data_IF_025836476857
#
_entry.id   IF_025836476857
#
_cell.length_a   1.000
_cell.length_b   1.000
_cell.length_c   1.000
_cell.angle_alpha   90.00
_cell.angle_beta   90.00
_cell.angle_gamma   90.00
#
_symmetry.space_group_name_H-M   'P 1'
#
loop_
_entity.id
_entity.type
_entity.pdbx_description
1 polymer ?
#
# COMPACT_ATOMS: atom_id res chain seq x y z
N UNK A 1 -40.14 -1.64 19.36
CA UNK A 1 -39.68 -2.15 18.35
C UNK A 1 -38.35 -3.12 18.49
N UNK A 2 -38.20 -4.48 19.27
CA UNK A 2 -37.36 -5.05 19.65
C UNK A 2 -35.92 -4.96 18.74
N UNK A 3 -35.24 -4.81 18.83
CA UNK A 3 -33.82 -4.78 18.50
C UNK A 3 -33.53 -6.09 18.61
N UNK A 4 -33.65 -6.31 17.14
CA UNK A 4 -33.09 -7.87 16.52
C UNK A 4 -31.39 -8.19 17.16
N UNK A 5 -30.96 -9.02 17.99
CA UNK A 5 -29.78 -9.16 18.05
C UNK A 5 -28.92 -9.72 16.78
N UNK A 6 -28.26 -9.10 16.50
CA UNK A 6 -27.36 -9.43 15.26
C UNK A 6 -26.03 -10.57 16.22
N UNK A 7 -26.10 -11.92 16.30
CA UNK A 7 -24.83 -12.86 16.77
C UNK A 7 -23.30 -11.81 16.62
N UNK A 8 -22.75 -11.05 17.59
CA UNK A 8 -21.83 -10.21 17.47
C UNK A 8 -20.55 -11.64 17.56
N UNK A 9 -20.44 -12.92 16.37
CA UNK A 9 -19.30 -13.45 16.51
C UNK A 9 -18.02 -12.21 15.75
N UNK A 10 -17.38 -11.84 17.23
CA UNK A 10 -16.15 -11.01 17.09
C UNK A 10 -15.26 -12.24 16.49
N UNK A 11 -14.56 -11.93 15.19
CA UNK A 11 -13.22 -12.61 14.59
C UNK A 11 -12.05 -12.95 16.28
N UNK A 12 -11.51 -13.83 15.70
CA UNK A 12 -10.49 -13.63 16.38
C UNK A 12 -9.31 -12.87 16.08
N UNK A 13 -8.10 -12.38 17.11
CA UNK A 13 -7.07 -11.58 16.67
C UNK A 13 -6.05 -12.41 15.75
N UNK A 14 -5.66 -11.68 14.62
CA UNK A 14 -5.71 -10.32 14.50
C UNK A 14 -6.37 -9.38 13.70
N UNK A 15 -7.40 -10.52 13.20
CA UNK A 15 -9.01 -10.00 12.23
C UNK A 15 -9.78 -8.97 13.22
N UNK A 16 -9.67 -8.99 14.33
CA UNK A 16 -10.73 -8.29 15.02
C UNK A 16 -10.16 -6.83 14.49
N UNK A 17 -9.37 -6.47 14.93
CA UNK A 17 -8.51 -5.46 15.15
C UNK A 17 -8.55 -5.06 13.54
N UNK A 18 -8.45 -5.65 12.35
CA UNK A 18 -8.55 -5.08 10.67
C UNK A 18 -10.13 -4.92 10.66
N UNK A 19 -11.02 -4.95 11.63
CA UNK A 19 -12.39 -5.10 11.51
C UNK A 19 -12.84 -3.51 11.96
N UNK A 20 -12.23 -3.41 13.18
CA UNK A 20 -12.66 -2.17 13.74
C UNK A 20 -11.83 -1.33 13.66
N UNK A 21 -10.84 -1.07 11.95
CA UNK A 21 -10.16 -0.12 11.54
C UNK A 21 -10.95 -0.11 10.23
N UNK A 22 -11.72 -0.68 9.89
CA UNK A 22 -12.39 -0.39 8.13
C UNK A 22 -13.26 1.02 8.62
N UNK A 23 -14.20 1.34 9.68
CA UNK A 23 -14.47 2.53 9.17
C UNK A 23 -13.66 3.76 8.93
N UNK A 24 -12.64 3.70 9.41
CA UNK A 24 -11.66 4.35 9.12
C UNK A 24 -10.88 4.58 7.68
N UNK A 25 -11.69 4.23 6.64
CA UNK A 25 -11.15 3.67 5.33
C UNK A 25 -10.97 5.61 4.36
N UNK A 26 -12.30 6.28 4.94
CA UNK A 26 -11.96 7.66 4.68
C UNK A 26 -10.76 8.51 4.61
N UNK A 27 -10.62 8.54 5.99
CA UNK A 27 -9.36 8.90 6.70
C UNK A 27 -7.83 8.79 6.16
N UNK A 28 -7.96 6.91 6.21
CA UNK A 28 -6.66 5.98 5.12
C UNK A 28 -6.74 6.81 3.59
N UNK A 29 -7.67 6.98 3.10
CA UNK A 29 -7.62 7.40 1.43
C UNK A 29 -7.31 8.78 1.42
N UNK A 30 -7.47 9.68 2.26
CA UNK A 30 -7.20 10.98 2.46
C UNK A 30 -5.48 10.99 1.95
N UNK A 31 -4.93 10.70 3.56
CA UNK A 31 -3.66 10.36 3.90
C UNK A 31 -2.78 9.49 2.60
N UNK A 32 -3.49 8.81 1.92
CA UNK A 32 -2.69 8.03 0.83
C UNK A 32 -2.39 8.98 -0.32
N UNK A 33 -3.87 9.58 -0.58
CA UNK A 33 -3.46 10.79 -1.62
C UNK A 33 -2.70 12.31 -1.23
N UNK A 34 -2.58 11.96 0.13
CA UNK A 34 -2.10 13.27 0.75
C UNK A 34 -0.37 12.86 0.61
N UNK A 35 0.14 11.20 0.32
CA UNK A 35 1.46 10.92 0.76
C UNK A 35 1.39 10.96 -1.16
N UNK A 36 1.11 11.04 -2.22
CA UNK A 36 1.31 10.76 -3.46
C UNK A 36 1.24 12.42 -3.94
N UNK A 37 0.76 13.64 -3.13
CA UNK A 37 0.80 14.79 -3.31
C UNK A 37 2.14 15.50 -2.78
N UNK A 38 2.44 14.88 -1.44
CA UNK A 38 3.54 15.11 -1.09
C UNK A 38 4.89 14.60 -1.75
N UNK A 39 4.43 13.73 -2.51
CA UNK A 39 6.06 12.78 -3.57
C UNK A 39 5.88 13.99 -4.57
N UNK A 40 4.61 14.31 -5.41
CA UNK A 40 4.63 14.47 -6.49
C UNK A 40 5.44 16.38 -6.12
N UNK A 41 5.76 16.67 -5.02
CA UNK A 41 5.71 18.40 -4.51
C UNK A 41 7.20 18.23 -4.70
N UNK A 42 7.57 17.07 -3.72
CA UNK A 42 9.27 17.07 -3.53
C UNK A 42 9.97 16.34 -5.26
N UNK A 43 9.08 15.96 -5.92
CA UNK A 43 9.31 15.70 -7.27
C UNK A 43 9.74 16.90 -7.99
N UNK A 44 9.01 17.79 -7.90
CA UNK A 44 8.92 19.42 -8.76
C UNK A 44 9.90 20.31 -7.88
N UNK A 45 10.01 20.36 -6.93
CA UNK A 45 10.70 21.22 -5.70
C UNK A 45 12.18 20.79 -5.39
N UNK A 46 12.24 19.78 -5.00
CA UNK A 46 13.77 18.98 -4.55
C UNK A 46 14.13 18.31 -5.91
N UNK A 47 13.64 17.35 -6.72
CA UNK A 47 14.42 16.31 -7.23
C UNK A 47 14.92 17.45 -8.71
N UNK A 48 13.57 17.96 -9.35
CA UNK A 48 13.90 19.11 -10.56
C UNK A 48 15.03 19.84 -10.60
N UNK A 49 15.14 20.82 -9.36
CA UNK A 49 15.99 21.68 -9.53
C UNK A 49 17.72 20.94 -8.99
N UNK A 50 17.88 19.76 -8.86
CA UNK A 50 18.73 19.15 -8.33
C UNK A 50 19.49 18.94 -9.63
N UNK A 51 18.21 17.97 -10.16
CA UNK A 51 18.41 17.83 -11.93
C UNK A 51 19.26 18.74 -12.75
N UNK A 52 18.20 19.82 -12.29
CA UNK A 52 19.12 21.13 -13.37
C UNK A 52 20.47 21.33 -12.84
N UNK A 53 20.26 21.71 -11.40
CA UNK A 53 21.36 22.50 -10.91
C UNK A 53 22.61 21.22 -11.75
N UNK A 54 23.20 19.77 -11.45
CA UNK A 54 23.54 18.84 -11.80
C UNK A 54 24.16 18.77 -13.01
N UNK A 55 22.99 19.06 -14.14
CA UNK A 55 23.15 18.71 -15.70
C UNK A 55 23.40 20.02 -16.27
N UNK A 56 23.86 21.70 -15.47
CA UNK A 56 23.75 23.19 -16.10
C UNK A 56 25.00 22.94 -16.90
N UNK A 57 25.95 22.37 -16.40
CA UNK A 57 27.19 22.25 -17.20
C UNK A 57 27.69 20.69 -18.05
N UNK A 58 28.92 20.77 -18.53
CA UNK A 58 29.32 19.70 -18.93
C UNK A 58 29.41 18.98 -18.08
N UNK A 59 29.73 17.56 -19.26
CA UNK A 59 30.22 16.66 -18.26
C UNK A 59 31.38 16.39 -17.54
N UNK A 60 32.39 16.99 -18.12
CA UNK A 60 34.17 17.21 -17.38
C UNK A 60 33.78 18.17 -16.11
N UNK A 61 33.05 19.03 -16.01
CA UNK A 61 32.94 19.73 -15.22
C UNK A 61 32.06 19.34 -14.05
N UNK A 62 30.99 18.38 -14.03
CA UNK A 62 30.68 18.34 -13.55
C UNK A 62 30.71 17.07 -12.32
N UNK A 63 31.67 16.01 -13.43
CA UNK A 63 31.59 14.80 -12.78
C UNK A 63 33.60 15.15 -11.81
N UNK A 64 34.32 16.18 -12.59
CA UNK A 64 35.60 16.91 -12.25
C UNK A 64 35.66 17.51 -10.50
N UNK A 65 33.67 18.39 -10.25
CA UNK A 65 33.72 19.00 -9.25
C UNK A 65 34.34 18.37 -7.63
N UNK A 66 34.93 19.50 -7.49
CA UNK A 66 35.14 18.71 -5.80
C UNK A 66 33.88 18.39 -4.85
N UNK A 67 34.39 18.07 -3.49
CA UNK A 67 33.01 17.84 -2.45
C UNK A 67 32.72 19.62 -1.86
N UNK A 68 32.02 19.23 -1.55
CA UNK A 68 31.11 20.77 -1.30
C UNK A 68 30.73 21.44 -2.61
N UNK A 69 31.51 21.64 -3.67
CA UNK A 69 30.59 21.95 -5.06
C UNK A 69 29.21 21.99 -4.72
N UNK A 70 28.47 22.84 -5.76
CA UNK A 70 27.04 22.99 -5.65
C UNK A 70 26.56 21.63 -6.62
N UNK A 71 27.59 21.23 -7.73
CA UNK A 71 27.42 19.75 -8.61
C UNK A 71 27.39 18.42 -7.33
N UNK A 72 28.04 18.69 -6.65
CA UNK A 72 28.31 17.37 -5.99
C UNK A 72 26.85 17.60 -4.91
N UNK A 73 26.56 18.51 -4.32
CA UNK A 73 25.69 18.76 -3.72
C UNK A 73 24.24 18.35 -4.55
N UNK A 74 24.15 19.29 -5.45
CA UNK A 74 22.97 18.70 -6.53
C UNK A 74 23.15 16.85 -6.29
N UNK A 75 23.93 16.48 -6.97
CA UNK A 75 24.48 14.79 -7.34
C UNK A 75 23.71 14.22 -6.07
N UNK A 76 24.41 14.42 -4.94
CA UNK A 76 23.78 13.98 -3.67
C UNK A 76 21.93 13.78 -3.30
N UNK A 77 21.81 15.14 -3.00
CA UNK A 77 20.65 15.47 -3.29
C UNK A 77 19.41 14.89 -4.14
N UNK A 78 19.93 14.53 -5.21
CA UNK A 78 19.09 13.90 -5.94
C UNK A 78 19.07 12.43 -6.05
N UNK A 79 20.55 11.52 -5.75
CA UNK A 79 20.27 10.60 -5.12
C UNK A 79 19.66 9.62 -4.21
N UNK A 80 19.73 10.41 -3.22
CA UNK A 80 18.83 10.60 -1.96
C UNK A 80 17.65 10.73 -2.03
N UNK A 81 17.17 12.06 -3.40
CA UNK A 81 15.75 12.00 -3.24
C UNK A 81 14.95 10.51 -3.92
N UNK A 82 15.68 10.22 -4.91
CA UNK A 82 15.45 8.95 -5.69
C UNK A 82 15.49 7.53 -5.02
N UNK A 83 16.20 7.63 -4.24
CA UNK A 83 16.08 6.35 -3.20
C UNK A 83 14.94 5.91 -1.76
N UNK A 84 14.17 7.58 -2.00
CA UNK A 84 12.92 7.15 -0.97
C UNK A 84 12.05 7.82 -1.18
N UNK A 85 12.06 8.28 -2.37
CA UNK A 85 10.68 8.96 -3.06
C UNK A 85 9.68 8.40 -3.39
N UNK A 86 10.21 7.24 -4.45
CA UNK A 86 9.29 6.05 -4.66
C UNK A 86 8.04 5.09 -3.86
N UNK A 87 9.22 5.08 -3.12
CA UNK A 87 8.63 3.99 -1.80
C UNK A 87 7.95 4.89 -1.00
N UNK A 88 8.12 5.90 -0.75
CA UNK A 88 6.61 7.10 -0.01
C UNK A 88 5.41 7.10 -1.10
N UNK A 89 6.21 7.48 -2.22
CA UNK A 89 4.51 7.65 -3.40
C UNK A 89 4.36 6.52 -3.28
N UNK A 90 4.80 5.39 -3.16
CA UNK A 90 4.11 3.34 -3.75
C UNK A 90 3.15 3.45 -2.22
N UNK A 91 3.68 3.17 -0.65
CA UNK A 91 3.19 3.27 -0.05
C UNK A 91 1.76 4.71 0.18
N UNK A 92 1.51 5.57 -0.50
CA UNK A 92 0.67 6.20 -0.62
C UNK A 92 -0.51 5.75 -1.60
N UNK A 93 0.22 5.23 -2.43
CA UNK A 93 -0.67 4.40 -3.66
C UNK A 93 -1.32 3.22 -2.76
N UNK A 94 -0.51 2.32 -1.73
CA UNK A 94 -1.36 1.28 -1.27
C UNK A 94 -2.13 1.43 -0.04
N UNK A 95 -1.82 2.58 0.93
CA UNK A 95 -2.93 3.38 1.50
C UNK A 95 -4.24 3.78 0.99
N UNK A 96 -3.90 4.22 -0.28
CA UNK A 96 -5.58 4.52 -1.38
C UNK A 96 -6.20 3.10 -1.72
N UNK A 97 -5.15 2.23 -1.94
CA UNK A 97 -5.31 0.74 -2.25
C UNK A 97 -6.46 -0.03 -0.91
N UNK A 98 -5.82 0.05 0.48
CA UNK A 98 -6.44 -0.35 1.94
C UNK A 98 -7.24 0.47 1.63
N UNK A 99 -7.61 1.71 1.75
CA UNK A 99 -8.63 2.30 1.64
C UNK A 99 -10.12 1.58 1.01
N UNK A 100 -9.82 1.77 -0.24
CA UNK A 100 -10.57 0.50 -1.49
C UNK A 100 -10.97 -0.26 -0.01
N UNK A 101 -9.99 -1.32 0.01
CA UNK A 101 -10.53 -2.85 0.40
C UNK A 101 -11.38 -2.60 2.10
N UNK A 102 -10.97 -1.36 2.90
CA UNK A 102 -11.70 -1.49 3.80
C UNK A 102 -13.03 -0.82 3.53
N UNK A 103 -13.14 0.08 2.81
CA UNK A 103 -14.68 0.46 2.29
C UNK A 103 -15.45 -1.13 1.34
N UNK A 104 -14.79 -1.73 0.97
CA UNK A 104 -15.34 -3.04 0.48
C UNK A 104 -15.58 -3.66 1.20
N UNK A 105 -14.97 -4.46 2.42
CA UNK A 105 -15.48 -4.47 3.60
C UNK A 105 -16.40 -4.04 4.57
N UNK A 106 -16.40 -3.04 4.90
CA UNK A 106 -17.69 -1.98 4.88
C UNK A 106 -19.04 -2.08 4.15
N UNK A 107 -18.81 -2.40 2.80
CA UNK A 107 -19.79 -2.66 2.30
C UNK A 107 -20.75 -4.17 2.65
N UNK A 108 -19.51 -5.49 2.24
CA UNK A 108 -19.68 -6.56 2.82
C UNK A 108 -20.21 -6.79 4.31
N UNK A 109 -19.95 -6.30 5.13
CA UNK A 109 -20.66 -6.51 6.70
C UNK A 109 -22.15 -5.66 6.04
N UNK A 110 -22.61 -4.65 5.84
CA UNK A 110 -23.41 -3.63 6.14
C UNK A 110 -24.30 -4.56 5.24
N UNK A 111 -24.24 -5.14 4.24
CA UNK A 111 -24.89 -6.06 3.49
C UNK A 111 -25.65 -7.09 4.13
N UNK A 112 -24.44 -7.85 4.72
CA UNK A 112 -24.53 -8.69 5.94
C UNK A 112 -25.61 -8.60 6.60
N UNK A 113 -25.57 -7.87 7.52
CA UNK A 113 -26.27 -6.94 8.72
C UNK A 113 -27.59 -6.64 7.96
N UNK A 114 -28.29 -5.75 6.57
CA UNK A 114 -28.99 -5.93 6.19
C UNK A 114 -29.70 -7.41 6.06
N UNK A 115 -28.95 -8.23 5.63
CA UNK A 115 -29.49 -9.81 5.52
C UNK A 115 -30.33 -10.76 7.01
N UNK A 116 -29.62 -10.01 7.62
CA UNK A 116 -30.15 -10.11 9.39
C UNK A 116 -31.73 -9.35 9.69
N UNK A 117 -31.26 -8.35 9.53
CA UNK A 117 -32.40 -7.05 9.90
C UNK A 117 -33.85 -7.89 9.12
N UNK A 118 -33.63 -8.18 7.32
CA UNK A 118 -34.71 -8.62 7.03
C UNK A 118 -35.25 -10.01 7.29
N UNK A 119 -34.41 -10.91 7.62
CA UNK A 119 -34.35 -12.44 8.38
C UNK A 119 -35.21 -12.19 9.66
N UNK A 120 -34.71 -10.96 10.31
CA UNK A 120 -35.70 -11.21 11.68
C UNK A 120 -36.55 -11.00 12.21
N UNK A 121 -37.48 -10.09 10.53
CA UNK A 121 -38.69 -9.94 10.31
C UNK A 121 -39.76 -10.93 9.78
N UNK A 122 -39.03 -12.00 9.29
CA UNK A 122 -39.95 -13.29 8.93
C UNK A 122 -40.36 -13.79 10.00
N UNK A 123 -41.25 -14.42 9.69
CA UNK A 123 -41.77 -15.61 10.58
C UNK A 123 -41.22 -16.39 10.50
N UNK A 124 -40.89 -17.23 12.19
CA UNK A 124 -39.37 -17.87 12.45
C UNK A 124 -39.83 -19.72 11.53
N UNK A 125 -40.81 -19.94 11.39
CA UNK A 125 -41.28 -20.97 10.76
C UNK A 125 -40.98 -21.16 8.64
N UNK A 126 -40.97 -19.99 8.28
CA UNK A 126 -40.10 -19.06 6.76
C UNK A 126 -38.79 -18.86 6.66
N UNK A 127 -38.04 -18.73 8.38
CA UNK A 127 -36.66 -18.35 8.23
C UNK A 127 -35.92 -18.67 7.28
N UNK A 128 -35.02 -18.45 6.42
CA UNK A 128 -33.80 -19.00 5.37
C UNK A 128 -32.72 -19.10 6.78
N UNK A 129 -31.91 -19.95 6.82
CA UNK A 129 -30.91 -20.14 7.11
C UNK A 129 -29.41 -19.13 6.99
N UNK A 130 -29.15 -18.74 7.59
CA UNK A 130 -28.34 -17.12 7.17
C UNK A 130 -26.97 -18.16 7.15
N UNK A 131 -26.21 -18.05 5.78
CA UNK A 131 -25.08 -18.69 5.50
C UNK A 131 -23.77 -17.72 6.09
N UNK A 132 -22.84 -19.16 7.27
CA UNK A 132 -21.81 -18.62 7.45
C UNK A 132 -21.18 -17.93 7.39
N UNK A 133 -19.67 -17.29 8.06
CA UNK A 133 -19.06 -15.78 7.05
C UNK A 133 -17.93 -16.79 6.45
N UNK A 134 -18.09 -16.25 4.94
CA UNK A 134 -17.17 -16.83 4.03
C UNK A 134 -15.67 -17.01 4.62
N UNK A 135 -14.82 -18.18 4.57
CA UNK A 135 -13.62 -18.01 5.32
C UNK A 135 -12.32 -17.21 4.09
N UNK A 136 -13.09 -16.86 2.90
CA UNK A 136 -12.36 -15.78 1.85
C UNK A 136 -12.09 -14.49 2.66
N UNK A 137 -12.78 -14.33 3.39
CA UNK A 137 -12.74 -12.95 4.47
C UNK A 137 -11.11 -12.90 4.87
N UNK A 138 -10.74 -13.77 5.44
CA UNK A 138 -9.89 -13.82 6.48
C UNK A 138 -8.39 -13.74 5.30
N UNK A 139 -8.64 -14.50 3.96
CA UNK A 139 -7.43 -14.75 2.70
C UNK A 139 -7.25 -12.94 2.75
N UNK A 140 -8.66 -12.25 2.18
CA UNK A 140 -8.57 -11.24 1.95
C UNK A 140 -7.64 -10.09 2.82
N UNK A 141 -8.28 -9.95 4.23
CA UNK A 141 -7.71 -9.21 5.25
C UNK A 141 -6.39 -9.41 5.23
N UNK A 142 -5.51 -10.56 5.39
CA UNK A 142 -4.59 -10.98 5.41
C UNK A 142 -3.47 -10.41 3.82
N UNK A 143 -4.11 -10.68 2.91
CA UNK A 143 -3.71 -10.46 1.63
C UNK A 143 -2.99 -8.76 1.79
N UNK A 144 -4.36 -8.06 2.67
CA UNK A 144 -4.34 -6.38 2.03
C UNK A 144 -3.08 -6.13 3.35
N UNK A 145 -3.09 -6.52 4.64
CA UNK A 145 -2.33 -6.04 5.31
C UNK A 145 -0.91 -6.50 5.31
N UNK A 146 -0.57 -7.77 4.85
CA UNK A 146 1.15 -7.91 4.16
C UNK A 146 1.36 -7.47 2.91
N UNK A 147 0.20 -6.52 2.15
CA UNK A 147 0.91 -5.63 1.18
C UNK A 147 1.49 -4.35 1.84
N UNK A 148 0.47 -4.06 2.58
CA UNK A 148 0.94 -2.72 3.07
C UNK A 148 2.74 -2.64 4.13
N UNK A 149 2.34 -3.41 4.50
CA UNK A 149 3.62 -4.09 5.45
C UNK A 149 4.87 -4.52 4.84
N UNK A 150 4.93 -4.84 3.63
CA UNK A 150 5.68 -5.30 2.63
C UNK A 150 6.06 -3.55 2.23
N UNK A 151 5.06 -2.72 1.61
CA UNK A 151 5.70 -1.37 1.36
C UNK A 151 5.99 -0.42 2.67
N UNK A 152 5.41 -0.28 3.96
CA UNK A 152 6.26 -0.14 4.80
C UNK A 152 7.59 -0.74 4.84
N UNK A 153 8.12 -1.76 5.44
CA UNK A 153 9.41 -1.84 5.23
C UNK A 153 10.14 -1.83 3.91
N UNK A 154 9.77 -1.76 2.36
CA UNK A 154 10.16 -1.17 1.32
C UNK A 154 10.62 -0.03 1.81
N UNK A 155 9.65 0.94 2.59
CA UNK A 155 9.88 2.44 2.90
C UNK A 155 11.05 2.64 3.27
N UNK A 156 11.09 2.04 4.74
CA UNK A 156 12.03 2.01 6.02
C UNK A 156 13.46 1.71 5.42
N UNK A 157 13.20 0.63 4.55
CA UNK A 157 14.83 0.62 3.92
C UNK A 157 15.12 1.28 2.77
N UNK A 158 14.15 1.83 2.09
CA UNK A 158 14.48 3.55 1.45
C UNK A 158 15.29 4.42 2.49
N UNK A 159 14.21 4.79 3.12
CA UNK A 159 15.07 6.02 4.12
C UNK A 159 15.94 5.65 4.59
N UNK A 160 16.82 4.56 4.96
CA UNK A 160 17.85 4.05 6.17
C UNK A 160 18.88 4.35 4.90
N UNK A 161 18.65 3.47 4.20
CA UNK A 161 19.91 3.95 2.65
C UNK A 161 19.85 5.64 2.05
N UNK A 162 18.52 6.09 1.75
CA UNK A 162 18.85 7.77 1.65
C UNK A 162 19.33 8.24 2.62
N UNK A 163 19.63 7.83 3.76
CA UNK A 163 20.24 8.87 4.76
C UNK A 163 21.87 8.44 5.45
N UNK A 164 22.44 7.09 4.83
CA UNK A 164 23.50 6.43 5.49
C UNK A 164 24.17 6.01 4.43
N UNK A 165 24.29 5.52 3.16
CA UNK A 165 25.26 4.91 2.27
C UNK A 165 25.22 5.30 1.23
N UNK A 166 23.67 6.40 0.73
CA UNK A 166 24.06 7.34 -0.43
C UNK A 166 24.44 8.29 -0.43
N UNK A 167 24.60 9.30 0.41
CA UNK A 167 25.12 10.82 0.61
C UNK A 167 26.80 9.98 0.70
N UNK A 168 26.93 9.47 1.76
CA UNK A 168 28.25 8.80 1.45
C UNK A 168 29.23 8.74 0.48
N UNK A 169 28.60 7.57 -0.39
CA UNK A 169 28.78 7.33 -1.70
C UNK A 169 28.87 8.63 -2.75
N UNK A 170 27.80 9.03 -2.84
CA UNK A 170 27.88 9.90 -3.93
C UNK A 170 28.30 11.73 -3.46
N UNK A 171 28.57 12.15 -2.48
CA UNK A 171 29.40 13.23 -1.93
C UNK A 171 31.04 13.14 -2.04
N UNK A 172 31.52 12.33 -3.28
CA UNK A 172 32.92 12.60 -3.84
C UNK A 172 32.94 12.64 -5.24
N UNK A 173 33.66 13.00 -5.61
CA UNK A 173 34.09 13.74 -7.33
C UNK A 173 34.20 12.07 -7.76
N UNK A 174 33.81 12.37 -8.94
CA UNK A 174 33.02 11.28 -10.25
C UNK A 174 34.35 10.59 -10.53
N UNK A 175 34.77 12.06 -11.44
CA UNK A 175 36.06 11.76 -12.21
C UNK A 175 36.84 11.51 -11.33
N UNK A 176 37.44 12.08 -10.32
CA UNK A 176 38.60 11.92 -9.53
C UNK A 176 39.11 10.64 -8.43
N UNK A 177 37.45 10.62 -7.78
CA UNK A 177 37.60 9.51 -6.46
C UNK A 177 36.58 8.29 -6.89
N UNK A 178 35.26 8.67 -7.63
CA UNK A 178 34.65 7.34 -7.50
C UNK A 178 35.20 6.26 -8.79
N UNK A 179 35.08 6.87 -9.85
CA UNK A 179 36.15 5.70 -11.18
C UNK A 179 37.01 5.14 -10.76
N UNK A 180 38.11 5.71 -10.25
CA UNK A 180 39.45 5.80 -9.88
C UNK A 180 39.80 4.35 -8.57
N UNK A 181 38.12 4.26 -8.14
CA UNK A 181 38.74 3.75 -6.62
C UNK A 181 39.08 1.99 -6.85
N UNK A 182 40.09 1.51 -5.90
CA UNK A 182 40.23 0.91 -5.85
C UNK A 182 39.65 -0.56 -5.87
N UNK A 183 40.00 -1.94 -6.06
CA UNK A 183 39.52 -2.95 -5.28
C UNK A 183 39.54 -3.05 -4.04
N UNK A 184 38.30 -3.54 -3.73
CA UNK A 184 38.21 -3.21 -1.78
C UNK A 184 38.11 -2.51 -1.38
N UNK A 185 38.04 -0.79 -1.63
CA UNK A 185 37.91 0.29 -1.28
C UNK A 185 36.56 0.20 -0.74
N UNK A 186 35.97 0.79 0.28
CA UNK A 186 34.96 1.28 1.27
C UNK A 186 34.05 1.86 -0.31
N UNK A 187 34.63 2.55 -1.18
CA UNK A 187 33.88 3.49 -2.44
C UNK A 187 33.28 1.95 -3.39
N UNK A 188 33.70 0.96 -3.34
CA UNK A 188 33.01 -0.02 -3.97
C UNK A 188 32.07 -0.90 -3.18
N UNK A 189 32.58 -0.82 -1.94
CA UNK A 189 31.04 -1.64 -1.34
C UNK A 189 30.31 -0.68 -1.07
N UNK A 190 30.23 0.34 -0.71
CA UNK A 190 28.72 1.34 -0.91
C UNK A 190 28.60 1.32 -2.74
N UNK A 191 29.12 1.26 -3.64
CA UNK A 191 28.63 0.80 -4.61
C UNK A 191 27.83 -0.08 -4.72
N UNK A 192 28.16 -0.88 -4.33
CA UNK A 192 27.97 -2.87 -4.30
C UNK A 192 26.31 -2.91 -3.46
N UNK A 193 26.13 -1.86 -2.43
CA UNK A 193 25.27 -1.40 -1.49
C UNK A 193 24.36 -1.16 -2.30
N UNK A 194 24.52 0.33 -3.16
CA UNK A 194 23.72 0.95 -3.75
C UNK A 194 23.32 0.24 -5.00
N UNK A 195 23.58 -0.34 -5.90
CA UNK A 195 23.40 -1.28 -7.09
C UNK A 195 22.96 -2.00 -6.50
N UNK A 196 22.88 -3.03 -5.56
CA UNK A 196 21.88 -4.05 -4.89
C UNK A 196 20.47 -3.51 -4.76
N UNK A 197 20.67 -2.84 -3.81
CA UNK A 197 19.02 -2.03 -3.56
C UNK A 197 18.18 -1.89 -4.58
N UNK A 198 18.56 -1.01 -5.46
CA UNK A 198 18.07 -0.62 -6.83
C UNK A 198 17.56 -1.79 -7.19
N UNK A 199 18.21 -3.09 -7.22
CA UNK A 199 17.14 -4.09 -8.17
C UNK A 199 16.47 -4.73 -7.11
N UNK A 200 16.49 -5.00 -6.43
CA UNK A 200 15.26 -5.49 -5.55
C UNK A 200 14.06 -5.08 -5.09
N UNK A 201 14.65 -3.42 -4.31
CA UNK A 201 13.42 -3.01 -3.43
C UNK A 201 12.29 -2.50 -4.94
N UNK A 202 12.87 -2.67 -5.90
CA UNK A 202 11.28 -2.19 -7.14
C UNK A 202 10.80 -3.52 -7.39
N UNK A 203 11.29 -4.77 -7.59
CA UNK A 203 10.13 -5.47 -7.30
C UNK A 203 9.59 -5.42 -6.06
N UNK A 204 9.81 -5.54 -4.55
CA UNK A 204 9.87 -5.89 -3.37
C UNK A 204 8.20 -4.87 -3.12
N UNK A 205 8.15 -3.77 -3.63
CA UNK A 205 6.77 -2.45 -3.65
C UNK A 205 5.98 -3.22 -4.78
N UNK A 206 6.13 -3.70 -5.82
CA UNK A 206 5.24 -4.07 -6.86
C UNK A 206 4.75 -5.24 -6.05
N UNK A 207 5.60 -6.33 -5.34
CA UNK A 207 5.03 -7.32 -4.95
C UNK A 207 3.98 -6.83 -3.61
N UNK A 208 4.53 -5.76 -3.18
CA UNK A 208 3.30 -5.45 -2.32
C UNK A 208 2.13 -4.64 -2.62
N UNK A 209 2.37 -3.95 -3.65
CA UNK A 209 1.33 -3.77 -4.69
C UNK A 209 0.19 -4.91 -4.85
N UNK A 210 0.67 -6.35 -5.36
CA UNK A 210 0.33 -7.25 -6.19
C UNK A 210 -0.54 -7.80 -5.01
N UNK A 211 -0.40 -8.47 -3.63
CA UNK A 211 -1.14 -8.09 -2.77
C UNK A 211 -2.14 -7.47 -2.19
N UNK A 212 -2.33 -6.05 -2.56
CA UNK A 212 -3.51 -5.41 -2.28
C UNK A 212 -3.99 -5.64 -3.43
N UNK A 213 -3.88 -5.66 -4.68
CA UNK A 213 -4.98 -5.59 -5.87
C UNK A 213 -5.19 -7.21 -5.80
N UNK A 214 -4.91 -8.30 -5.21
CA UNK A 214 -5.16 -9.62 -4.91
C UNK A 214 -6.23 -10.01 -3.48
N UNK A 215 -6.08 -8.74 -2.68
CA UNK A 215 -7.25 -8.75 -1.60
C UNK A 215 -8.22 -8.22 -2.39
N UNK A 216 -8.10 -7.02 -2.96
CA UNK A 216 -9.55 -6.32 -3.97
C UNK A 216 -10.52 -7.33 -4.66
N UNK A 217 -10.00 -8.09 -5.32
CA UNK A 217 -10.00 -9.28 -6.23
C UNK A 217 -11.11 -9.85 -5.28
N UNK A 218 -10.35 -10.39 -4.24
CA UNK A 218 -10.94 -11.48 -3.06
C UNK A 218 -12.59 -10.84 -2.28
N UNK A 219 -11.73 -9.47 -1.87
CA UNK A 219 -13.08 -9.03 -1.53
C UNK A 219 -14.20 -8.62 -2.20
N UNK A 220 -14.45 -8.41 -3.53
CA UNK A 220 -15.63 -8.56 -4.68
C UNK A 220 -15.89 -9.84 -5.01
N UNK A 221 -15.28 -10.53 -4.74
CA UNK A 221 -15.65 -12.28 -5.02
C UNK A 221 -16.23 -12.21 -3.84
N UNK A 222 -16.31 -11.94 -2.65
CA UNK A 222 -17.01 -12.27 -1.47
C UNK A 222 -18.44 -11.23 -2.03
N UNK A 223 -18.52 -10.45 -2.13
CA UNK A 223 -19.46 -9.45 -2.18
C UNK A 223 -20.34 -9.97 -3.12
N UNK A 224 -19.68 -10.46 -4.15
CA UNK A 224 -20.64 -10.92 -5.35
C UNK A 224 -21.44 -12.44 -4.80
N UNK A 225 -20.60 -13.26 -3.78
CA UNK A 225 -21.33 -14.04 -3.68
C UNK A 225 -22.49 -13.90 -2.63
N UNK A 226 -22.40 -12.90 -1.73
CA UNK A 226 -23.07 -12.45 -0.68
C UNK A 226 -24.12 -11.92 -1.21
N UNK A 227 -24.29 -11.22 -2.47
CA UNK A 227 -25.30 -10.53 -3.05
C UNK A 227 -26.32 -11.40 -3.89
N UNK A 228 -25.64 -13.06 -4.15
CA UNK A 228 -26.04 -14.10 -5.17
C UNK A 228 -27.00 -14.73 -4.23
N UNK A 229 -26.66 -14.86 -3.21
CA UNK A 229 -27.32 -15.52 -2.11
C UNK A 229 -28.70 -14.81 -1.04
N UNK A 230 -28.70 -13.55 -1.41
CA UNK A 230 -29.02 -12.39 -0.91
C UNK A 230 -30.35 -12.85 -1.87
N UNK A 231 -29.88 -12.66 -3.46
CA UNK A 231 -31.00 -12.72 -4.34
C UNK A 231 -31.82 -13.95 -4.59
N UNK A 232 -31.04 -15.26 -4.15
CA UNK A 232 -32.01 -16.86 -4.18
C UNK A 232 -32.44 -16.65 -2.77
N UNK A 233 -31.92 -15.83 -1.38
CA UNK A 233 -33.08 -15.94 -0.54
C UNK A 233 -34.24 -15.38 -0.39
N UNK A 234 -34.48 -13.97 -1.30
CA UNK A 234 -35.56 -13.37 -1.41
C UNK A 234 -36.12 -13.67 -2.95
N UNK A 235 -36.04 -14.46 -3.70
CA UNK A 235 -36.63 -15.06 -4.73
C UNK A 235 -37.33 -16.17 -4.02
N UNK A 236 -36.94 -17.48 -3.40
CA UNK A 236 -37.16 -18.42 -2.39
C UNK A 236 -38.35 -17.94 -1.21
N UNK A 237 -38.12 -16.63 -0.54
CA UNK A 237 -39.06 -15.94 0.16
C UNK A 237 -40.72 -15.76 -0.99
N UNK A 238 -40.33 -14.97 -2.12
CA UNK A 238 -41.19 -14.84 -2.41
C UNK A 238 -42.59 -16.42 -3.58
N UNK A 239 -41.52 -17.00 -3.52
CA UNK A 239 -42.36 -18.32 -4.28
C UNK A 239 -42.95 -18.80 -2.89
N UNK A 240 -42.67 -18.96 -1.93
CA UNK A 240 -43.30 -19.52 -0.77
C UNK A 240 -44.02 -18.64 -0.32
N UNK A 241 -44.15 -17.35 -0.32
CA UNK A 241 -45.21 -16.38 0.13
C UNK A 241 -46.54 -16.43 -1.21
N UNK A 242 -46.01 -16.50 -2.50
CA UNK A 242 -46.99 -16.66 -3.61
C UNK A 242 -47.61 -18.34 -3.77
N UNK A 243 -47.31 -19.08 -2.97
CA UNK A 243 -47.75 -20.55 -2.79
C UNK A 243 -48.79 -20.59 -1.62
N UNK A 244 -49.01 -19.78 -1.00
CA UNK A 244 -49.82 -20.15 0.00
C UNK A 244 -50.88 -19.19 -0.51
#
# INVERSE_FOLDING_TARGET
>A
MAKVQIPDEKASFPFSMIEGMMPLYPWIAVMGWGFVLVSLLIGIFGLSPAVTTFLSDSKAIREGAAVGSAFVNANVTKHVIETWLPQFKFLGLGLGLLAITMALGTIAKRLREMGWTINGHIHQDLRPTMPSIPGRVRIFQLSTVMGVMILMGALVVGIVLAVTVVPDYWNHSIANQLNPALPGSALLRQLETVSSYARWLNPLRVTGMAFLFTGITIALTVIIGALRNQAELLIGFYNRATAS
#
